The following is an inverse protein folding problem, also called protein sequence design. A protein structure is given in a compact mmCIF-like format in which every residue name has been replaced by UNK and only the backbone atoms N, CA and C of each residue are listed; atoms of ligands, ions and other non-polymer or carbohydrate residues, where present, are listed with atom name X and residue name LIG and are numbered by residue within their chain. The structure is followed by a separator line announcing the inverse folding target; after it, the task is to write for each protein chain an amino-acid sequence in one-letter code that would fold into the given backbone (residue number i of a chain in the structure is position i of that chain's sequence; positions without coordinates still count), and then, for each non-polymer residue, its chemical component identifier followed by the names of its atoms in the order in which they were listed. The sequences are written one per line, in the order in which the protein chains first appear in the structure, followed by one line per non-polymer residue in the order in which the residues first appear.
data_IF_959984808245
#
_entry.id   IF_959984808245
#
_cell.length_a   1.000
_cell.length_b   1.000
_cell.length_c   1.000
_cell.angle_alpha   90.00
_cell.angle_beta   90.00
_cell.angle_gamma   90.00
#
_symmetry.space_group_name_H-M   'P 1'
#
loop_
_entity.id
_entity.type
_entity.pdbx_description
1 polymer ?
#
# COMPACT_ATOMS: atom_id res chain seq x y z
N UNK A 1 22.43 -19.07 -10.63
CA UNK A 1 21.64 -17.91 -9.52
C UNK A 1 21.33 -19.12 -8.57
N UNK A 2 21.76 -19.00 -7.10
CA UNK A 2 21.20 -19.79 -6.27
C UNK A 2 20.05 -19.23 -5.58
N UNK A 3 19.22 -20.47 -5.50
CA UNK A 3 18.01 -20.07 -4.69
C UNK A 3 17.27 -18.74 -4.15
N UNK A 4 18.16 -18.72 -2.48
CA UNK A 4 18.38 -17.97 -1.80
C UNK A 4 18.74 -16.15 -2.72
N UNK A 5 19.73 -16.11 -3.41
CA UNK A 5 20.09 -15.11 -4.11
C UNK A 5 18.69 -14.55 -5.15
N UNK A 6 18.34 -15.30 -5.55
CA UNK A 6 17.28 -15.07 -6.65
C UNK A 6 16.06 -14.22 -5.74
N UNK A 7 15.91 -15.00 -4.27
CA UNK A 7 15.17 -14.56 -3.75
C UNK A 7 15.03 -13.17 -3.01
N UNK A 8 15.81 -12.99 -2.86
CA UNK A 8 16.53 -11.82 -2.32
C UNK A 8 16.35 -10.95 -3.46
N UNK A 9 17.08 -11.24 -4.65
CA UNK A 9 17.06 -9.91 -5.58
C UNK A 9 15.33 -9.68 -5.78
N UNK A 10 14.37 -10.34 -5.90
CA UNK A 10 12.87 -10.41 -6.19
C UNK A 10 12.75 -9.57 -5.16
N UNK A 11 12.88 -9.99 -3.35
CA UNK A 11 12.49 -9.22 -2.54
C UNK A 11 12.49 -7.40 -2.58
N UNK A 12 14.04 -7.50 -3.15
CA UNK A 12 14.50 -6.20 -3.41
C UNK A 12 14.10 -5.05 -4.13
N UNK A 13 13.46 -5.74 -5.45
CA UNK A 13 12.93 -5.30 -6.41
C UNK A 13 11.60 -4.96 -6.31
N UNK A 14 10.80 -5.70 -5.54
CA UNK A 14 9.71 -5.60 -5.15
C UNK A 14 9.43 -4.32 -4.09
N UNK A 15 10.04 -4.59 -2.86
CA UNK A 15 10.46 -3.03 -2.37
C UNK A 15 11.54 -1.72 -2.70
N UNK A 16 11.95 -2.07 -3.57
CA UNK A 16 12.76 -0.57 -4.77
C UNK A 16 10.90 -0.33 -5.37
N UNK A 17 10.80 -0.96 -6.25
CA UNK A 17 9.41 -0.42 -6.68
C UNK A 17 8.43 -0.06 -6.08
N UNK A 18 7.95 -0.58 -4.62
CA UNK A 18 6.77 -0.30 -3.74
C UNK A 18 7.12 1.10 -3.84
N UNK A 19 8.57 1.73 -3.15
CA UNK A 19 9.31 2.82 -2.42
C UNK A 19 8.83 3.95 -3.55
N UNK A 20 9.10 3.71 -5.06
CA UNK A 20 9.45 4.42 -6.01
C UNK A 20 7.86 4.47 -6.01
N UNK A 21 6.78 4.00 -6.38
CA UNK A 21 5.44 4.00 -6.36
C UNK A 21 4.74 5.19 -5.21
N UNK A 22 5.10 4.86 -4.31
CA UNK A 22 4.81 5.84 -2.74
C UNK A 22 5.43 7.16 -3.03
N UNK A 23 6.45 7.74 -3.64
CA UNK A 23 7.54 8.61 -3.23
C UNK A 23 6.96 9.11 -4.91
N UNK A 24 7.14 8.98 -6.31
CA UNK A 24 6.51 9.81 -6.76
C UNK A 24 5.24 9.38 -7.77
N UNK A 25 4.66 8.45 -7.82
CA UNK A 25 2.87 8.24 -8.39
C UNK A 25 1.75 7.92 -7.44
N UNK A 26 1.83 8.09 -6.67
CA UNK A 26 1.01 8.11 -5.37
C UNK A 26 -0.03 8.67 -5.16
N UNK A 27 0.89 10.02 -5.07
CA UNK A 27 0.01 11.31 -4.64
C UNK A 27 -1.02 11.96 -5.79
N UNK A 28 -0.27 11.33 -7.23
CA UNK A 28 -1.20 12.10 -8.46
C UNK A 28 -2.05 10.90 -8.84
N UNK A 29 -1.86 9.90 -8.17
CA UNK A 29 -3.19 8.61 -8.73
C UNK A 29 -4.02 8.72 -7.58
N UNK A 30 -3.97 9.24 -6.34
CA UNK A 30 -4.37 9.76 -5.07
C UNK A 30 -5.57 11.00 -5.95
N UNK A 31 -4.98 12.03 -5.78
CA UNK A 31 -5.30 12.97 -6.34
C UNK A 31 -6.65 12.89 -7.32
N UNK A 32 -6.23 11.79 -8.31
CA UNK A 32 -7.29 11.58 -9.54
C UNK A 32 -8.30 10.64 -8.56
N UNK A 33 -8.51 10.00 -7.81
CA UNK A 33 -9.64 9.07 -7.25
C UNK A 33 -10.18 10.16 -6.09
N UNK A 34 -11.90 9.61 -6.84
CA UNK A 34 -12.66 10.96 -6.21
C UNK A 34 -12.91 10.43 -5.06
N UNK A 35 -12.89 8.82 -4.60
CA UNK A 35 -13.67 8.13 -3.35
C UNK A 35 -12.55 8.08 -2.50
N UNK A 36 -11.09 8.25 -2.93
CA UNK A 36 -10.02 8.54 -1.97
C UNK A 36 -9.33 9.78 -1.88
N UNK A 37 -10.19 10.86 -2.18
CA UNK A 37 -10.06 12.37 -1.84
C UNK A 37 -11.59 12.41 -0.62
N UNK A 38 -12.23 12.20 -1.46
CA UNK A 38 -13.15 12.13 -0.05
C UNK A 38 -13.47 11.82 1.11
N UNK A 39 -12.42 10.10 1.07
CA UNK A 39 -12.13 9.62 2.35
C UNK A 39 -11.20 10.47 3.18
N UNK A 40 -10.21 11.16 2.10
CA UNK A 40 -9.21 11.94 2.73
C UNK A 40 -9.93 13.32 3.79
N UNK A 41 -10.51 14.22 3.03
CA UNK A 41 -11.40 14.71 3.05
C UNK A 41 -12.17 14.53 4.82
N UNK A 42 -12.98 13.28 4.79
CA UNK A 42 -13.48 13.26 5.75
C UNK A 42 -12.30 12.98 7.09
N UNK A 43 -11.09 11.71 6.95
CA UNK A 43 -10.38 11.72 7.66
C UNK A 43 -10.03 12.95 8.19
N UNK A 44 -9.31 13.84 7.17
CA UNK A 44 -8.59 15.63 8.03
C UNK A 44 -10.08 16.13 9.07
N UNK A 45 -10.98 16.42 8.34
CA UNK A 45 -12.51 16.77 8.99
C UNK A 45 -12.65 16.37 10.89
N UNK A 46 -12.54 14.85 10.60
CA UNK A 46 -12.44 14.21 11.91
C UNK A 46 -11.28 14.60 13.04
N UNK A 47 -10.36 14.59 12.60
CA UNK A 47 -8.44 15.04 13.22
C UNK A 47 -8.72 16.42 13.08
N UNK A 48 -9.58 17.71 12.75
CA UNK A 48 -9.73 18.73 13.19
C UNK A 48 -10.79 19.03 14.30
N UNK A 49 -11.76 18.21 14.25
CA UNK A 49 -13.16 17.94 15.28
C UNK A 49 -12.26 17.43 16.92
N UNK A 50 -11.33 16.71 16.98
CA UNK A 50 -10.40 15.62 17.63
C UNK A 50 -9.74 16.96 18.66
N UNK A 51 -9.13 17.89 17.75
CA UNK A 51 -8.16 18.72 18.31
C UNK A 51 -8.77 20.06 18.84
N UNK A 52 -9.91 20.05 18.26
CA UNK A 52 -10.78 21.18 19.01
C UNK A 52 -11.27 20.68 20.13
N UNK A 53 -11.97 20.01 20.18
CA UNK A 53 -12.60 18.92 21.75
C UNK A 53 -11.89 18.69 22.46
N UNK A 54 -10.49 17.96 22.38
CA UNK A 54 -9.57 17.53 23.07
C UNK A 54 -8.20 18.29 22.79
N UNK A 55 -7.95 19.59 22.70
CA UNK A 55 -6.75 20.30 22.48
C UNK A 55 -5.61 20.20 23.55
N UNK A 56 -5.92 19.57 25.11
CA UNK A 56 -4.97 18.79 25.94
C UNK A 56 -3.91 17.47 25.27
N UNK A 57 -5.04 17.05 24.39
CA UNK A 57 -4.65 15.26 23.69
C UNK A 57 -4.12 15.63 22.85
N UNK A 58 -3.44 16.67 21.92
CA UNK A 58 -2.95 16.37 20.59
C UNK A 58 -2.05 15.92 20.57
N UNK A 59 -1.01 15.61 20.97
CA UNK A 59 -0.18 14.48 21.48
C UNK A 59 -0.28 12.89 21.40
N UNK A 60 -1.40 12.83 21.69
CA UNK A 60 -1.90 11.56 21.71
C UNK A 60 -3.07 11.29 20.24
N UNK A 61 -3.36 12.39 19.71
CA UNK A 61 -4.13 12.14 18.17
C UNK A 61 -3.21 12.41 17.63
N UNK A 62 -2.12 12.95 17.34
CA UNK A 62 -0.94 12.54 16.40
C UNK A 62 -0.13 11.18 16.43
N UNK A 63 -0.02 10.96 17.78
CA UNK A 63 0.27 9.39 18.15
C UNK A 63 -0.49 8.44 17.33
N UNK A 64 -1.80 8.72 17.46
CA UNK A 64 -2.28 7.64 16.94
C UNK A 64 -2.64 7.67 15.29
N UNK A 65 -2.50 9.29 15.02
CA UNK A 65 -2.27 9.39 13.12
C UNK A 65 -0.95 8.95 12.63
N UNK A 66 -0.01 8.60 13.26
CA UNK A 66 1.43 8.23 12.96
C UNK A 66 1.34 6.58 13.08
N UNK A 67 0.97 6.50 14.10
CA UNK A 67 0.71 5.13 13.98
C UNK A 67 -0.05 3.97 13.49
N UNK A 68 -1.48 4.61 13.05
CA UNK A 68 -2.33 4.12 11.65
C UNK A 68 -1.55 4.00 10.48
N UNK A 69 -1.45 5.74 10.14
CA UNK A 69 -0.30 5.45 8.77
C UNK A 69 1.03 4.47 8.74
N UNK A 70 1.48 4.49 9.82
CA UNK A 70 2.79 3.37 9.57
C UNK A 70 1.90 1.89 9.26
N UNK A 71 1.17 1.81 10.24
CA UNK A 71 0.12 0.47 10.34
C UNK A 71 0.10 0.28 8.87
N UNK A 72 -1.08 1.69 8.00
CA UNK A 72 -1.22 1.20 6.91
C UNK A 72 -0.64 1.25 5.67
N UNK A 73 0.86 1.66 6.19
CA UNK A 73 2.21 1.60 5.19
C UNK A 73 2.26 -0.06 4.87
N UNK A 74 2.33 -0.13 6.01
CA UNK A 74 3.30 -1.92 6.29
C UNK A 74 2.10 -2.80 5.96
N UNK A 75 0.45 -2.96 6.25
CA UNK A 75 0.15 -3.59 5.18
C UNK A 75 -0.04 -3.55 3.97
N UNK A 76 -0.23 -2.20 3.27
CA UNK A 76 0.24 -2.45 1.36
C UNK A 76 1.29 -2.66 1.32
N UNK A 77 2.58 -3.01 1.83
CA UNK A 77 4.00 -3.49 1.57
C UNK A 77 3.30 -5.27 2.00
N UNK A 78 3.53 -5.57 2.93
CA UNK A 78 2.77 -7.04 2.91
C UNK A 78 1.96 -7.55 1.14
N UNK A 79 0.57 -6.62 1.74
CA UNK A 79 0.00 -6.92 0.37
C UNK A 79 0.37 -7.19 -0.83
N UNK A 80 0.72 -6.30 -1.40
CA UNK A 80 1.72 -6.15 -2.32
C UNK A 80 2.88 -6.96 -2.97
N UNK A 81 3.69 -7.38 -1.54
CA UNK A 81 4.74 -8.54 -1.69
C UNK A 81 4.03 -9.89 -1.93
N UNK A 82 2.59 -9.83 -1.32
CA UNK A 82 1.69 -11.29 -1.40
C UNK A 82 0.99 -11.46 -2.67
N UNK A 83 0.97 -10.45 -3.37
CA UNK A 83 0.00 -10.04 -4.75
C UNK A 83 1.35 -10.68 -5.64
N UNK A 84 2.28 -10.03 -5.70
CA UNK A 84 3.62 -10.37 -6.52
C UNK A 84 3.77 -11.88 -6.42
N UNK A 85 4.07 -12.42 -5.34
CA UNK A 85 3.70 -13.48 -5.06
C UNK A 85 3.01 -14.97 -5.84
N UNK A 86 1.54 -14.46 -5.48
CA UNK A 86 0.91 -14.94 -5.91
C UNK A 86 0.42 -15.00 -7.11
N UNK A 87 1.00 -13.79 -8.35
CA UNK A 87 1.36 -13.57 -9.99
C UNK A 87 1.90 -14.18 -10.27
N UNK A 88 3.23 -15.02 -9.54
CA UNK A 88 3.93 -16.00 -9.71
C UNK A 88 4.05 -17.43 -9.62
N UNK A 89 3.08 -17.94 -8.19
CA UNK A 89 2.60 -18.84 -7.55
C UNK A 89 1.30 -19.79 -7.99
N UNK A 90 0.51 -18.88 -7.72
CA UNK A 90 -0.86 -19.40 -7.67
C UNK A 90 -1.28 -19.06 -9.53
N UNK A 91 -0.61 -19.78 -10.73
CA UNK A 91 -1.07 -18.86 -11.92
C UNK A 91 -2.51 -19.68 -12.84
N UNK A 92 -3.25 -20.43 -12.06
CA UNK A 92 -4.84 -20.66 -12.18
C UNK A 92 -5.83 -19.75 -12.89
N UNK A 93 -5.41 -18.42 -12.48
CA UNK A 93 -6.13 -17.66 -12.92
C UNK A 93 -6.22 -17.32 -14.64
N UNK A 94 -5.09 -18.12 -15.12
CA UNK A 94 -4.52 -18.04 -16.88
C UNK A 94 -5.55 -19.09 -17.07
N UNK A 95 -5.75 -20.17 -16.45
CA UNK A 95 -7.04 -21.01 -17.39
C UNK A 95 -7.99 -20.30 -18.04
N UNK A 96 -8.41 -19.11 -17.15
CA UNK A 96 -9.23 -18.16 -17.43
C UNK A 96 -9.09 -17.07 -18.82
N UNK A 97 -7.90 -17.01 -18.73
CA UNK A 97 -7.20 -16.15 -19.95
C UNK A 97 -7.12 -16.42 -21.07
N UNK A 98 -7.42 -16.42 -22.38
CA UNK A 98 -6.87 -17.45 -23.57
C UNK A 98 -5.66 -16.90 -24.13
N UNK A 99 -4.87 -16.98 -23.34
CA UNK A 99 -3.55 -16.28 -23.04
C UNK A 99 -3.01 -17.38 -23.15
N UNK A 100 -3.00 -18.56 -22.48
CA UNK A 100 -2.34 -19.56 -22.84
C UNK A 100 -3.12 -20.95 -23.69
N UNK A 101 -2.95 -20.27 -24.78
CA UNK A 101 -3.11 -21.43 -25.92
C UNK A 101 -1.41 -22.28 -25.45
N UNK A 102 -1.19 -23.36 -25.74
CA UNK A 102 0.18 -24.27 -25.68
C UNK A 102 0.38 -25.07 -23.83
N UNK A 103 0.54 -25.83 -23.47
CA UNK A 103 0.34 -27.34 -24.75
C UNK A 103 -0.32 -28.13 -24.67
#
# INVERSE_FOLDING_TARGET
MRMEELRKLINNIIGNEFDHISEFKEKEDFDSNDTIKELSEKVNDVLDKLNELLPDQQDLIGELDDLYSNYCTNACKYYFREGVAAGTTNLKFLEETKIMHLV
#
